data_IF_370536511586
#
_entry.id   IF_370536511586
#
_cell.length_a   1.000
_cell.length_b   1.000
_cell.length_c   1.000
_cell.angle_alpha   90.00
_cell.angle_beta   90.00
_cell.angle_gamma   90.00
#
_symmetry.space_group_name_H-M   'P 1'
#
loop_
_entity.id
_entity.type
_entity.pdbx_description
1 polymer ?
#
# COMPACT_ATOMS: atom_id res chain seq x y z
N UNK A 1 12.80 -2.42 -1.78
CA UNK A 1 11.48 -2.94 -2.43
C UNK A 1 11.20 -1.42 -3.78
N UNK A 2 10.80 -2.22 -4.83
CA UNK A 2 10.75 -0.95 -5.62
C UNK A 2 9.15 -0.43 -5.92
N UNK A 3 8.78 0.62 -6.11
CA UNK A 3 7.40 0.83 -6.19
C UNK A 3 7.19 0.98 -7.31
N UNK A 4 5.90 0.57 -8.13
CA UNK A 4 5.00 1.28 -9.70
C UNK A 4 3.67 1.94 -8.82
N UNK A 5 4.02 2.96 -8.37
CA UNK A 5 2.47 3.96 -8.19
C UNK A 5 2.27 4.42 -9.00
N UNK A 6 0.45 3.37 -8.71
CA UNK A 6 -0.95 4.09 -9.52
C UNK A 6 -1.77 4.75 -8.43
N UNK A 7 -2.07 5.77 -8.65
CA UNK A 7 -3.36 6.82 -8.02
C UNK A 7 -4.37 6.74 -8.76
N UNK A 8 -5.08 6.04 -7.72
CA UNK A 8 -6.70 5.47 -8.57
C UNK A 8 -7.52 7.19 -7.64
N UNK A 9 -7.80 7.98 -8.87
CA UNK A 9 -9.20 8.67 -8.31
C UNK A 9 -9.36 8.89 -9.77
N UNK A 10 -11.24 8.71 -9.81
CA UNK A 10 -12.01 8.98 -10.63
C UNK A 10 -12.82 10.31 -10.75
N UNK A 11 -12.18 11.20 -9.99
CA UNK A 11 -12.91 12.65 -9.45
C UNK A 11 -12.42 13.45 -10.33
N UNK A 12 -11.48 13.22 -11.17
CA UNK A 12 -10.90 14.50 -12.03
C UNK A 12 -9.89 16.13 -11.48
N UNK A 13 -9.42 15.32 -10.20
CA UNK A 13 -8.58 16.33 -9.32
C UNK A 13 -7.33 17.07 -10.35
N UNK A 14 -7.02 18.29 -10.48
CA UNK A 14 -5.91 18.62 -10.58
C UNK A 14 -4.69 17.77 -10.06
N UNK A 15 -3.79 17.54 -10.96
CA UNK A 15 -2.17 17.16 -10.26
C UNK A 15 -1.32 17.62 -9.48
N UNK A 16 -1.43 18.62 -9.21
CA UNK A 16 -1.18 18.76 -7.27
C UNK A 16 -1.88 18.56 -6.65
N UNK A 17 -3.06 18.55 -6.72
CA UNK A 17 -3.90 18.04 -5.25
C UNK A 17 -4.08 16.00 -5.43
N UNK A 18 -3.52 15.32 -6.37
CA UNK A 18 -3.49 14.02 -6.51
C UNK A 18 -1.91 13.83 -5.68
N UNK A 19 -0.96 15.10 -5.96
CA UNK A 19 0.39 14.80 -5.40
C UNK A 19 0.42 15.10 -4.24
N UNK A 20 -0.53 16.24 -3.19
CA UNK A 20 -1.12 16.49 -2.30
C UNK A 20 -1.14 15.25 -1.40
N UNK A 21 -2.92 14.83 -1.67
CA UNK A 21 -3.10 13.38 -1.41
C UNK A 21 -2.62 12.00 -1.16
N UNK A 22 -1.47 11.69 -2.32
CA UNK A 22 -0.27 10.83 -2.15
C UNK A 22 0.31 10.83 -0.98
N UNK A 23 1.21 12.46 -1.05
CA UNK A 23 2.10 13.14 0.14
C UNK A 23 1.54 12.54 1.50
N UNK A 24 0.47 12.92 1.35
CA UNK A 24 -0.78 12.73 2.89
C UNK A 24 -0.74 10.89 3.33
N UNK A 25 -0.87 10.23 2.20
CA UNK A 25 -0.54 8.94 2.54
C UNK A 25 0.18 8.20 2.83
N UNK A 26 1.55 8.83 2.39
CA UNK A 26 3.09 8.24 2.27
C UNK A 26 3.21 8.67 4.01
N UNK A 27 2.38 9.76 4.96
CA UNK A 27 2.68 9.73 5.59
C UNK A 27 2.16 8.87 6.99
N UNK A 28 1.33 8.16 6.18
CA UNK A 28 0.31 7.06 7.18
C UNK A 28 1.76 6.15 7.56
N UNK A 29 1.26 5.06 8.96
CA UNK A 29 2.64 3.98 9.46
C UNK A 29 2.16 2.78 8.73
N UNK A 30 1.21 2.37 8.69
CA UNK A 30 0.80 1.20 8.19
C UNK A 30 0.25 1.01 6.84
N UNK A 31 0.66 0.18 5.96
CA UNK A 31 0.07 -0.59 4.39
C UNK A 31 -0.66 -1.60 4.54
N UNK A 32 -1.62 -1.94 3.65
CA UNK A 32 -1.81 -3.15 2.99
C UNK A 32 -1.19 -3.64 2.22
N UNK A 33 -1.00 -5.13 2.43
CA UNK A 33 -0.19 -5.92 1.67
C UNK A 33 -0.56 -7.58 0.92
N UNK A 34 -0.87 -7.48 -0.22
CA UNK A 34 -1.79 -8.80 -0.69
C UNK A 34 -0.53 -9.57 -1.60
N UNK A 35 -0.35 -10.85 -1.51
CA UNK A 35 0.39 -11.71 -2.30
C UNK A 35 -0.51 -13.24 -2.23
N UNK A 36 -0.06 -13.47 -3.14
CA UNK A 36 -0.48 -15.09 -3.87
C UNK A 36 0.77 -15.54 -2.96
N UNK A 37 -0.08 -16.45 -2.80
CA UNK A 37 0.46 -18.14 -1.46
C UNK A 37 0.75 -18.67 -2.30
N UNK A 38 1.36 -19.52 -1.93
CA UNK A 38 1.84 -21.15 -3.13
C UNK A 38 0.69 -22.06 -2.46
N UNK A 39 -0.40 -22.16 -1.95
CA UNK A 39 -1.73 -22.68 -1.93
C UNK A 39 -2.77 -21.82 -3.44
N UNK A 40 -2.37 -21.43 -4.07
CA UNK A 40 -3.24 -20.35 -4.53
C UNK A 40 -4.51 -19.70 -3.70
N UNK A 41 -3.83 -19.54 -2.48
CA UNK A 41 -5.15 -18.84 -1.68
C UNK A 41 -4.24 -17.22 -1.87
N UNK A 42 -5.34 -16.66 -1.75
CA UNK A 42 -4.46 -14.65 -1.94
C UNK A 42 -4.40 -14.92 -0.36
N UNK A 43 -3.27 -14.04 -0.06
CA UNK A 43 -2.67 -13.59 1.26
C UNK A 43 -2.99 -12.40 1.19
N UNK A 44 -3.59 -11.49 2.74
CA UNK A 44 -3.23 -10.57 3.26
C UNK A 44 -2.84 -10.25 4.51
N UNK A 45 -2.29 -8.58 4.81
CA UNK A 45 -1.84 -8.33 5.95
C UNK A 45 -1.59 -6.77 5.80
N UNK A 46 -1.15 -6.35 7.00
CA UNK A 46 -1.24 -5.00 7.25
C UNK A 46 0.60 -5.01 7.92
N UNK A 47 1.20 -3.90 7.20
CA UNK A 47 2.75 -3.97 7.81
C UNK A 47 3.00 -2.30 8.38
N UNK A 48 3.43 -2.12 8.97
CA UNK A 48 4.66 -1.13 9.36
C UNK A 48 4.93 -1.01 8.50
N UNK A 49 5.26 0.61 8.19
CA UNK A 49 6.29 0.69 6.98
C UNK A 49 7.62 1.81 7.36
N UNK A 50 8.14 2.66 6.60
CA UNK A 50 8.98 3.84 6.60
C UNK A 50 9.04 4.24 5.25
N UNK A 51 9.42 5.60 4.95
CA UNK A 51 9.47 5.97 3.63
C UNK A 51 10.99 6.23 4.16
N UNK A 52 11.81 5.32 2.87
CA UNK A 52 13.50 6.24 2.58
C UNK A 52 13.59 6.94 1.41
N UNK A 53 14.69 7.73 0.99
CA UNK A 53 14.98 7.77 -0.20
C UNK A 53 15.01 7.46 -1.03
N UNK A 54 14.90 5.83 -1.15
CA UNK A 54 15.21 5.31 -2.64
C UNK A 54 14.19 4.34 -2.53
N UNK A 55 12.69 4.29 -1.45
CA UNK A 55 12.32 3.41 -1.41
C UNK A 55 11.31 3.25 -0.31
N UNK A 56 10.36 2.76 -0.11
CA UNK A 56 9.35 2.14 1.19
C UNK A 56 10.17 0.96 1.81
N UNK A 57 10.17 1.09 2.96
CA UNK A 57 11.00 -0.04 3.56
C UNK A 57 9.96 -0.59 4.77
N UNK A 58 9.41 -1.85 4.54
CA UNK A 58 8.69 -2.92 5.20
C UNK A 58 9.19 -3.46 6.69
N UNK A 59 8.31 -3.15 7.97
CA UNK A 59 8.98 -4.43 8.78
C UNK A 59 8.41 -5.39 8.61
N UNK A 60 9.33 -6.33 8.52
CA UNK A 60 8.73 -8.03 8.61
C UNK A 60 8.76 -9.38 9.10
N UNK A 61 7.58 -10.17 9.53
CA UNK A 61 7.76 -11.30 10.36
C UNK A 61 7.59 -12.35 9.78
N UNK A 62 8.40 -13.50 9.62
CA UNK A 62 8.30 -15.02 9.58
C UNK A 62 7.26 -15.09 10.10
N UNK A 63 6.88 -14.93 10.93
CA UNK A 63 5.43 -15.44 11.86
C UNK A 63 4.17 -15.37 10.75
N UNK A 64 3.94 -14.42 9.83
CA UNK A 64 2.81 -14.10 9.12
C UNK A 64 3.28 -14.76 7.67
N UNK A 65 2.17 -15.07 7.68
CA UNK A 65 1.70 -16.00 5.88
C UNK A 65 2.19 -14.90 5.02
N UNK A 66 1.36 -13.79 4.80
CA UNK A 66 1.88 -13.21 4.08
C UNK A 66 3.18 -12.50 3.69
N UNK A 67 4.01 -12.53 4.76
CA UNK A 67 5.47 -12.16 4.43
C UNK A 67 6.47 -13.71 3.88
N UNK A 68 5.61 -14.99 4.35
CA UNK A 68 6.13 -16.19 4.06
C UNK A 68 6.26 -16.40 2.71
N UNK A 69 4.94 -15.97 2.09
CA UNK A 69 4.36 -15.71 0.69
C UNK A 69 5.25 -14.83 0.24
N UNK A 70 5.45 -13.80 0.44
CA UNK A 70 6.32 -12.62 -0.48
C UNK A 70 7.59 -13.04 -0.52
N UNK A 71 8.21 -13.93 0.34
CA UNK A 71 9.61 -14.27 0.22
C UNK A 71 9.62 -15.35 -0.62
N UNK A 72 8.97 -16.18 -1.43
CA UNK A 72 8.46 -17.04 -1.94
C UNK A 72 8.23 -16.35 -3.65
N UNK A 73 7.35 -15.48 -3.45
CA UNK A 73 6.80 -14.81 -4.66
C UNK A 73 7.12 -13.68 -5.38
N UNK A 74 7.82 -13.06 -4.63
CA UNK A 74 8.74 -11.97 -4.87
C UNK A 74 7.80 -10.69 -5.12
N UNK A 75 6.81 -11.00 -5.51
CA UNK A 75 6.26 -9.90 -6.00
C UNK A 75 4.67 -9.33 -4.60
N UNK A 76 4.46 -8.25 -4.85
CA UNK A 76 3.14 -7.75 -3.93
C UNK A 76 2.24 -6.60 -4.64
N UNK A 77 1.14 -6.31 -4.39
CA UNK A 77 0.59 -5.11 -4.07
C UNK A 77 0.27 -4.87 -3.26
N UNK A 78 0.51 -3.30 -2.56
CA UNK A 78 0.37 -2.68 -1.70
C UNK A 78 -0.81 -1.82 -1.72
N UNK A 79 -1.24 -1.44 -0.51
CA UNK A 79 -2.37 -0.27 -0.55
C UNK A 79 -1.82 0.62 0.88
N UNK A 80 -2.21 1.71 0.45
CA UNK A 80 -2.39 3.02 1.40
C UNK A 80 -3.82 3.55 1.31
N UNK A 81 -4.17 3.67 2.66
CA UNK A 81 -5.84 4.52 2.24
C UNK A 81 -5.71 5.10 3.48
N UNK A 82 -6.91 6.28 2.96
CA UNK A 82 -6.73 7.76 4.08
C UNK A 82 -8.05 6.96 5.57
N UNK A 83 -7.41 7.60 6.49
CA UNK A 83 -8.31 7.50 7.78
C UNK A 83 -9.52 7.36 7.64
N UNK A 84 -10.39 6.26 7.75
CA UNK A 84 -12.08 6.45 7.58
C UNK A 84 -12.57 7.64 8.31
N UNK A 85 -12.18 7.77 10.40
CA UNK A 85 -12.47 8.11 11.00
C UNK A 85 -12.34 10.02 10.23
N UNK A 86 -11.11 10.44 9.43
CA UNK A 86 -10.74 11.45 8.81
C UNK A 86 -11.66 11.91 7.63
N UNK A 87 -11.81 10.98 7.31
CA UNK A 87 -12.81 10.98 5.64
C UNK A 87 -13.97 11.88 5.83
N UNK A 88 -14.61 12.41 5.38
CA UNK A 88 -15.94 12.81 5.08
C UNK A 88 -16.78 11.96 4.60
N UNK A 89 -16.07 11.53 2.90
CA UNK A 89 -17.34 10.41 2.65
C UNK A 89 -16.33 8.98 2.43
N UNK A 90 -16.86 8.01 3.11
CA UNK A 90 -15.97 6.86 3.42
C UNK A 90 -15.91 6.14 1.78
N UNK A 91 -17.12 6.48 0.89
CA UNK A 91 -16.72 5.56 -0.36
C UNK A 91 -15.99 6.58 -1.41
N UNK A 92 -15.12 7.64 -0.91
CA UNK A 92 -14.37 8.97 -1.81
C UNK A 92 -12.98 8.59 -0.74
N UNK A 93 -12.91 8.31 -0.05
CA UNK A 93 -11.55 8.36 0.72
C UNK A 93 -10.32 7.82 -0.13
N UNK A 94 -9.48 8.31 -0.39
CA UNK A 94 -7.83 8.71 -1.01
C UNK A 94 -7.47 7.59 -0.46
N UNK A 95 -6.78 6.59 -1.70
CA UNK A 95 -6.21 5.48 -1.22
C UNK A 95 -5.11 5.66 -2.63
N UNK A 96 -3.65 4.55 -2.30
CA UNK A 96 -2.63 4.49 -2.81
C UNK A 96 -2.74 3.21 -3.16
N UNK A 97 -2.82 2.38 -4.32
CA UNK A 97 -2.24 1.12 -4.59
C UNK A 97 -1.14 1.17 -5.82
N UNK A 98 -0.20 0.25 -5.44
CA UNK A 98 0.97 0.10 -5.86
C UNK A 98 1.92 -1.23 -6.24
N UNK A 99 1.87 -1.29 -7.51
CA UNK A 99 3.00 -2.79 -7.10
C UNK A 99 4.50 -3.11 -6.70
N UNK A 100 4.65 -4.15 -5.74
CA UNK A 100 6.11 -4.05 -5.73
C UNK A 100 6.91 -5.46 -6.25
N UNK A 101 7.84 -5.40 -6.13
CA UNK A 101 9.03 -6.57 -6.44
C UNK A 101 10.24 -6.51 -5.79
#
# INVERSE_FOLDING_TARGET
MQENAAFEDSSGMSREKIEQARDALLQLRTLYIAVNSQQDSPEMGVSPFIRGDDGLYVFTSHLSQHVRDLMVQGAATCMLCADEGKSQNIWARNRLKFAVD
#
